data_IF_170832906564
#
_entry.id   IF_170832906564
#
_cell.length_a   1.000
_cell.length_b   1.000
_cell.length_c   1.000
_cell.angle_alpha   90.00
_cell.angle_beta   90.00
_cell.angle_gamma   90.00
#
_symmetry.space_group_name_H-M   'P 1'
#
loop_
_entity.id
_entity.type
_entity.pdbx_description
1 polymer ?
#
# COMPACT_ATOMS: atom_id res chain seq x y z
N UNK A 1 -5.39 10.03 2.08
CA UNK A 1 -4.37 8.85 1.21
C UNK A 1 -4.86 7.88 0.24
N UNK A 2 -4.26 7.19 -0.48
CA UNK A 2 -4.60 6.58 -1.84
C UNK A 2 -3.52 5.17 -1.81
N UNK A 3 -3.21 3.79 -2.25
CA UNK A 3 -2.07 2.83 -2.84
C UNK A 3 -2.14 3.21 -4.12
N UNK A 4 -0.93 3.43 -4.67
CA UNK A 4 -1.05 2.92 -5.76
C UNK A 4 -0.35 1.82 -5.95
N UNK A 5 -0.86 0.57 -7.05
CA UNK A 5 -0.12 -0.30 -7.08
C UNK A 5 0.12 -0.31 -8.83
N UNK A 6 1.18 0.01 -9.20
CA UNK A 6 1.64 -0.21 -10.93
C UNK A 6 0.60 1.05 -11.20
N UNK A 7 -0.20 0.89 -12.24
CA UNK A 7 -1.26 2.23 -12.68
C UNK A 7 -2.39 1.81 -11.85
N UNK A 8 -2.96 1.15 -10.91
CA UNK A 8 -3.81 1.35 -10.60
C UNK A 8 -4.15 1.92 -8.98
N UNK A 9 -5.07 3.01 -9.36
CA UNK A 9 -5.88 3.72 -7.96
C UNK A 9 -6.07 2.37 -6.84
N UNK A 10 -5.71 2.26 -5.80
CA UNK A 10 -6.90 2.03 -4.45
C UNK A 10 -7.13 2.40 -3.45
N UNK A 11 -8.63 2.59 -3.16
CA UNK A 11 -8.85 3.83 -1.92
C UNK A 11 -9.16 2.51 -1.06
N UNK A 12 -8.12 2.48 0.24
CA UNK A 12 -8.48 2.05 1.21
C UNK A 12 -9.92 1.93 1.92
N UNK A 13 -10.80 1.09 2.78
CA UNK A 13 -11.60 0.94 3.82
C UNK A 13 -11.13 2.55 4.55
N UNK A 14 -9.98 2.22 5.29
CA UNK A 14 -9.26 3.12 6.43
C UNK A 14 -7.68 3.04 5.79
N UNK A 15 -7.12 4.00 6.01
CA UNK A 15 -5.60 4.13 6.25
C UNK A 15 -4.81 5.40 7.28
N UNK A 16 -4.18 4.28 8.07
CA UNK A 16 -3.43 5.41 9.18
C UNK A 16 -2.11 5.55 8.77
N UNK A 17 -1.34 6.43 8.91
CA UNK A 17 0.04 6.68 9.68
C UNK A 17 0.82 5.95 10.41
N UNK A 18 1.63 5.35 10.44
CA UNK A 18 2.23 4.72 11.17
C UNK A 18 4.21 4.96 11.27
N UNK A 19 5.02 4.35 12.26
CA UNK A 19 6.18 5.26 12.21
C UNK A 19 6.65 4.26 10.89
N UNK A 20 7.68 5.29 9.95
CA UNK A 20 8.04 4.47 9.12
C UNK A 20 6.87 4.07 7.68
N UNK A 21 5.99 4.30 7.83
CA UNK A 21 4.83 3.65 6.82
C UNK A 21 3.50 3.87 7.21
N UNK A 22 2.30 2.84 6.33
CA UNK A 22 0.85 2.83 6.77
C UNK A 22 0.35 1.69 7.30
N UNK A 23 -0.68 1.67 7.97
CA UNK A 23 -1.81 0.16 7.97
C UNK A 23 -2.81 1.30 6.94
N UNK A 24 -3.49 -0.20 6.09
CA UNK A 24 -4.32 -0.21 5.00
C UNK A 24 -5.44 -1.17 5.62
N UNK A 25 -6.71 -0.79 5.52
CA UNK A 25 -7.58 -1.80 5.73
C UNK A 25 -8.46 -1.79 4.36
N UNK A 26 -8.26 -3.16 3.60
CA UNK A 26 -8.63 -3.23 2.26
C UNK A 26 -9.69 -4.47 2.19
N UNK A 27 -10.92 -4.43 1.25
CA UNK A 27 -11.97 -5.77 0.97
C UNK A 27 -11.89 -5.93 -0.29
N UNK A 28 -12.11 -6.53 -0.38
CA UNK A 28 -12.32 -7.33 -1.74
C UNK A 28 -11.50 -7.70 -2.80
N UNK A 29 -11.89 -6.77 -4.52
CA UNK A 29 -10.79 -6.88 -5.06
C UNK A 29 -9.23 -6.08 -4.70
N UNK A 30 -9.38 -5.25 -3.78
CA UNK A 30 -8.29 -4.50 -3.88
C UNK A 30 -7.49 -5.05 -2.47
N UNK A 31 -7.50 -6.20 -2.19
CA UNK A 31 -6.58 -7.02 -1.38
C UNK A 31 -5.82 -7.91 -2.55
N UNK A 32 -6.58 -8.70 -3.71
CA UNK A 32 -6.07 -9.61 -4.71
C UNK A 32 -4.65 -7.99 -5.43
N UNK A 33 -5.53 -7.11 -5.67
CA UNK A 33 -4.56 -6.24 -6.67
C UNK A 33 -2.96 -6.28 -5.80
N UNK A 34 -3.18 -5.86 -4.49
CA UNK A 34 -2.34 -5.81 -3.79
C UNK A 34 -1.14 -6.90 -3.63
N UNK A 35 -1.75 -7.87 -3.59
CA UNK A 35 -1.43 -9.16 -3.64
C UNK A 35 -0.18 -9.72 -4.50
N UNK A 36 -0.90 -9.80 -5.64
CA UNK A 36 -0.26 -9.80 -6.84
C UNK A 36 1.15 -8.70 -7.47
N UNK A 37 0.91 -7.49 -6.90
CA UNK A 37 2.14 -6.67 -7.15
C UNK A 37 3.10 -6.92 -5.87
N UNK A 38 2.82 -7.57 -4.65
CA UNK A 38 4.03 -7.71 -4.10
C UNK A 38 4.46 -9.06 -3.45
N UNK A 39 3.63 -9.86 -4.23
CA UNK A 39 4.45 -11.06 -4.53
C UNK A 39 4.40 -11.54 -6.15
N UNK A 40 3.70 -10.89 -6.62
CA UNK A 40 4.37 -11.86 -8.26
C UNK A 40 5.06 -10.86 -9.08
N UNK A 41 5.31 -9.31 -8.67
CA UNK A 41 5.87 -8.54 -9.31
C UNK A 41 5.85 -7.42 -10.05
N UNK A 42 4.01 -8.10 -10.00
CA UNK A 42 3.21 -7.05 -11.13
C UNK A 42 3.01 -5.40 -10.72
N UNK A 43 4.13 -4.86 -10.04
CA UNK A 43 4.23 -3.84 -9.86
C UNK A 43 4.55 -2.76 -8.72
N UNK A 44 5.28 -2.08 -8.51
CA UNK A 44 5.69 -1.15 -7.31
C UNK A 44 3.91 -0.68 -6.35
N UNK A 45 4.20 -1.00 -5.26
CA UNK A 45 3.34 -0.27 -4.60
C UNK A 45 3.99 1.28 -4.16
N UNK A 46 3.13 2.39 -3.74
CA UNK A 46 3.08 3.43 -3.35
C UNK A 46 2.39 4.44 -2.85
N UNK A 47 1.88 5.29 -1.94
CA UNK A 47 1.30 6.30 -1.23
C UNK A 47 1.17 7.19 -2.48
N UNK A 48 -0.21 7.67 -2.55
CA UNK A 48 -0.62 8.62 -3.07
C UNK A 48 -1.45 9.50 -1.84
N UNK A 49 -0.83 10.86 -2.10
CA UNK A 49 -1.18 11.89 -0.99
C UNK A 49 -0.31 12.08 0.40
N UNK A 50 -0.67 12.99 0.86
CA UNK A 50 0.11 13.05 2.46
C UNK A 50 1.79 13.20 2.31
N UNK A 51 2.20 12.70 3.71
CA UNK A 51 3.79 13.36 3.53
C UNK A 51 4.61 12.08 2.69
N UNK A 52 3.67 10.96 3.01
CA UNK A 52 4.65 9.46 2.24
C UNK A 52 4.42 9.31 0.55
N UNK A 53 4.04 10.72 0.11
CA UNK A 53 3.15 11.02 -1.83
C UNK A 53 4.20 10.12 -2.28
N UNK A 54 4.45 9.00 -3.20
CA UNK A 54 5.02 8.90 -4.30
C UNK A 54 5.75 7.76 -3.55
N UNK A 55 5.99 7.56 -2.29
CA UNK A 55 6.98 6.86 -1.33
C UNK A 55 6.93 5.03 -2.01
N UNK A 56 8.06 4.47 -2.30
CA UNK A 56 7.54 3.23 -2.40
C UNK A 56 7.88 2.51 -0.90
N UNK A 57 6.44 0.96 -1.46
CA UNK A 57 6.45 0.88 -0.23
C UNK A 57 6.46 -0.76 0.25
N UNK A 58 6.96 -1.30 0.68
CA UNK A 58 6.90 -3.15 1.02
C UNK A 58 5.77 -3.79 1.70
N UNK A 59 5.65 -4.91 1.46
CA UNK A 59 4.24 -5.35 2.54
C UNK A 59 5.29 -6.32 3.49
N UNK A 60 5.00 -5.50 4.37
CA UNK A 60 5.60 -6.04 5.67
C UNK A 60 4.63 -6.80 7.20
N UNK A 61 3.53 -7.20 6.34
CA UNK A 61 2.44 -7.82 7.75
C UNK A 61 1.25 -7.70 6.59
N UNK A 62 0.49 -9.08 6.76
CA UNK A 62 -1.08 -9.19 6.40
C UNK A 62 -1.65 -9.99 7.64
N UNK A 63 -2.85 -9.31 8.16
CA UNK A 63 -3.83 -9.50 8.67
C UNK A 63 -4.87 -9.72 8.35
N UNK A 64 -5.67 -10.91 7.94
CA UNK A 64 -7.13 -11.48 7.58
C UNK A 64 -8.21 -11.26 8.53
N UNK A 65 -9.25 -10.27 8.60
CA UNK A 65 -9.97 -10.51 9.78
C UNK A 65 -11.38 -10.37 8.86
N UNK A 66 -11.89 -11.15 8.86
CA UNK A 66 -13.31 -11.94 8.43
C UNK A 66 -13.70 -11.12 6.76
N UNK A 67 -14.61 -10.21 6.71
CA UNK A 67 -14.73 -9.41 5.89
C UNK A 67 -13.86 -7.92 5.38
N UNK A 68 -12.45 -7.70 6.32
CA UNK A 68 -11.46 -7.17 6.14
C UNK A 68 -9.89 -7.46 6.00
N UNK A 69 -9.26 -7.11 5.58
CA UNK A 69 -7.81 -7.33 5.70
C UNK A 69 -6.77 -6.18 6.02
N UNK A 70 -6.14 -6.08 7.20
CA UNK A 70 -5.26 -5.03 7.71
C UNK A 70 -3.94 -5.48 6.60
N UNK A 71 -3.11 -4.55 6.12
CA UNK A 71 -1.89 -4.39 5.23
C UNK A 71 -1.27 -3.64 6.15
N UNK A 72 -0.03 -4.14 6.43
CA UNK A 72 0.65 -2.98 7.22
C UNK A 72 1.83 -3.00 5.85
N UNK A 73 1.92 -1.42 5.88
CA UNK A 73 3.05 -1.23 4.64
C UNK A 73 3.94 -0.36 4.73
N UNK A 74 5.61 -0.68 5.13
CA UNK A 74 6.52 0.36 5.33
C UNK A 74 7.44 0.58 4.29
N UNK A 75 8.09 2.03 4.22
CA UNK A 75 8.81 2.65 3.23
C UNK A 75 9.94 2.08 2.81
N UNK A 76 9.91 1.27 1.78
CA UNK A 76 11.16 0.30 1.12
C UNK A 76 12.16 1.32 0.84
N UNK A 77 12.50 2.45 1.02
CA UNK A 77 13.95 3.33 0.58
C UNK A 77 13.39 4.77 0.60
N UNK A 78 14.38 5.37 -0.06
CA UNK A 78 14.09 6.79 -0.77
C UNK A 78 12.59 7.14 -1.38
N UNK A 79 12.26 8.13 -1.10
CA UNK A 79 11.19 8.57 -2.20
C UNK A 79 12.01 8.80 -3.92
N UNK A 80 11.43 8.49 -4.79
CA UNK A 80 11.65 8.78 -6.05
C UNK A 80 12.26 10.55 -6.10
N UNK A 81 13.08 10.87 -6.76
CA UNK A 81 13.51 12.35 -6.66
C UNK A 81 12.73 12.68 -8.18
N UNK A 82 11.64 13.68 -8.08
CA UNK A 82 11.07 14.88 -8.86
C UNK A 82 12.22 15.22 -9.49
N UNK A 83 12.43 15.14 -10.53
CA UNK A 83 13.09 15.95 -11.98
C UNK A 83 12.43 16.61 -12.24
#
# INVERSE_FOLDING_TARGET
MELLVGVRRITPAAIHPIPGGVEAELRGDAVLSLLDAAFHGAGRIEILGGELDRRPMDVAGIEMRGASTLVTLLCAGEAARLN
#
